data_IF_299348597198
#
_entry.id   IF_299348597198
#
_cell.length_a   1.000
_cell.length_b   1.000
_cell.length_c   1.000
_cell.angle_alpha   90.00
_cell.angle_beta   90.00
_cell.angle_gamma   90.00
#
_symmetry.space_group_name_H-M   'P 1'
#
loop_
_entity.id
_entity.type
_entity.pdbx_description
1 polymer ?
#
# COMPACT_ATOMS: atom_id res chain seq x y z
N UNK A 1 -7.72 13.30 24.78
CA UNK A 1 -8.98 12.90 24.84
C UNK A 1 -9.85 13.68 23.59
N UNK A 2 -10.18 14.30 23.45
CA UNK A 2 -10.52 14.54 21.95
C UNK A 2 -10.03 14.25 20.40
N UNK A 3 -8.92 13.89 20.57
CA UNK A 3 -8.08 13.90 19.63
C UNK A 3 -7.88 12.28 19.00
N UNK A 4 -7.81 11.41 20.19
CA UNK A 4 -7.95 9.70 20.09
C UNK A 4 -9.11 9.53 19.75
N UNK A 5 -10.55 10.39 19.94
CA UNK A 5 -11.61 9.87 19.51
C UNK A 5 -12.00 10.90 18.57
N UNK A 6 -11.86 11.80 17.52
CA UNK A 6 -11.58 12.62 16.53
C UNK A 6 -10.74 11.39 15.06
N UNK A 7 -9.51 11.11 15.63
CA UNK A 7 -9.19 9.87 14.57
C UNK A 7 -9.78 8.81 14.47
N UNK A 8 -10.24 7.91 15.68
CA UNK A 8 -11.13 6.81 15.39
C UNK A 8 -12.46 7.13 14.90
N UNK A 9 -12.82 8.51 15.08
CA UNK A 9 -14.02 8.98 13.53
C UNK A 9 -13.67 8.55 12.64
N UNK A 10 -12.81 9.79 12.51
CA UNK A 10 -11.98 9.52 11.16
C UNK A 10 -11.72 8.29 10.27
N UNK A 11 -11.10 7.47 11.17
CA UNK A 11 -10.66 6.22 10.66
C UNK A 11 -12.02 5.25 10.15
N UNK A 12 -13.10 5.38 11.18
CA UNK A 12 -14.39 4.86 10.99
C UNK A 12 -15.53 5.21 9.52
N UNK A 13 -14.94 6.50 9.69
CA UNK A 13 -15.78 7.19 8.16
C UNK A 13 -14.47 6.96 6.49
N UNK A 14 -13.51 6.75 6.84
CA UNK A 14 -12.61 6.66 5.67
C UNK A 14 -12.93 4.70 5.50
N UNK A 15 -13.06 3.82 6.50
CA UNK A 15 -13.21 2.76 6.48
C UNK A 15 -14.64 2.26 5.75
N UNK A 16 -15.86 2.87 6.47
CA UNK A 16 -17.03 2.91 5.71
C UNK A 16 -17.13 3.35 4.29
N UNK A 17 -16.38 4.83 3.67
CA UNK A 17 -16.15 4.85 2.24
C UNK A 17 -15.90 3.80 1.67
N UNK A 18 -14.77 3.03 2.21
CA UNK A 18 -13.84 2.12 1.23
C UNK A 18 -14.82 0.81 1.17
N UNK A 19 -15.62 0.47 2.19
CA UNK A 19 -16.64 -0.32 2.21
C UNK A 19 -17.63 -0.11 1.16
N UNK A 20 -18.16 1.17 0.83
CA UNK A 20 -19.05 1.71 -0.25
C UNK A 20 -18.73 1.80 -1.61
N UNK A 21 -17.16 1.22 -2.19
CA UNK A 21 -16.74 1.33 -3.24
C UNK A 21 -17.05 0.29 -4.00
N UNK A 22 -17.65 0.23 -4.85
CA UNK A 22 -18.12 -0.78 -5.91
C UNK A 22 -16.89 -1.80 -6.09
N UNK A 23 -16.64 -2.44 -5.50
CA UNK A 23 -15.10 -3.26 -5.97
C UNK A 23 -15.75 -4.52 -7.13
N UNK A 24 -15.50 -3.73 -8.24
CA UNK A 24 -16.34 -4.50 -9.44
C UNK A 24 -14.83 -5.74 -9.93
N UNK A 25 -15.45 -6.46 -10.10
CA UNK A 25 -14.74 -7.92 -11.08
C UNK A 25 -13.73 -8.06 -9.96
N UNK A 26 -13.72 -8.91 -8.89
CA UNK A 26 -12.95 -9.87 -8.64
C UNK A 26 -13.66 -11.20 -8.34
N UNK A 27 -14.32 -12.34 -9.42
CA UNK A 27 -14.61 -13.11 -9.01
C UNK A 27 -13.27 -14.17 -8.37
N UNK A 28 -13.78 -14.53 -6.90
CA UNK A 28 -12.65 -15.76 -6.12
C UNK A 28 -12.71 -15.50 -4.48
N UNK A 29 -12.36 -16.59 -3.93
CA UNK A 29 -12.17 -16.69 -2.70
C UNK A 29 -11.58 -15.73 -1.79
N UNK A 30 -10.56 -15.42 -3.38
CA UNK A 30 -9.30 -14.25 -1.99
C UNK A 30 -9.94 -12.61 -2.07
N UNK A 31 -10.84 -12.73 -3.08
CA UNK A 31 -11.30 -10.96 -2.77
C UNK A 31 -12.30 -10.91 -1.66
N UNK A 32 -13.24 -11.99 -1.31
CA UNK A 32 -14.23 -12.14 -0.24
C UNK A 32 -13.31 -12.15 1.36
N UNK A 33 -12.60 -13.08 1.26
CA UNK A 33 -11.55 -12.84 2.21
C UNK A 33 -10.98 -11.89 2.96
N UNK A 34 -10.42 -11.41 1.61
CA UNK A 34 -10.19 -9.84 1.74
C UNK A 34 -11.06 -8.50 2.34
N UNK A 35 -12.40 -9.01 1.63
CA UNK A 35 -13.38 -8.04 2.25
C UNK A 35 -13.64 -8.72 3.64
N UNK A 36 -14.01 -9.51 4.19
CA UNK A 36 -13.96 -10.38 4.85
C UNK A 36 -13.23 -9.45 6.29
N UNK A 37 -11.46 -9.55 5.53
CA UNK A 37 -10.49 -8.80 6.79
C UNK A 37 -11.00 -7.13 7.05
N UNK A 38 -11.60 -6.82 5.78
CA UNK A 38 -11.33 -5.16 6.43
C UNK A 38 -13.40 -5.12 6.81
N UNK A 39 -14.18 -5.66 6.68
CA UNK A 39 -15.17 -6.00 7.43
C UNK A 39 -15.07 -5.92 8.94
N UNK A 40 -14.50 -7.40 9.08
CA UNK A 40 -13.99 -7.51 10.48
C UNK A 40 -13.15 -6.57 11.12
N UNK A 41 -12.36 -5.57 10.31
CA UNK A 41 -11.23 -4.65 11.28
C UNK A 41 -12.18 -3.26 11.57
N UNK A 42 -13.37 -3.02 10.43
CA UNK A 42 -14.59 -2.06 10.62
C UNK A 42 -15.09 -2.30 11.65
N UNK A 43 -15.71 -3.91 12.30
CA UNK A 43 -16.51 -3.83 13.22
C UNK A 43 -15.73 -3.45 14.61
N UNK A 44 -14.29 -4.22 14.56
CA UNK A 44 -13.44 -3.93 15.48
C UNK A 44 -13.37 -2.51 16.36
N UNK A 45 -13.46 -1.74 15.33
CA UNK A 45 -13.08 -0.51 14.91
C UNK A 45 -13.89 0.56 15.68
N UNK A 46 -15.23 -0.06 15.10
CA UNK A 46 -16.61 0.44 15.41
C UNK A 46 -16.82 0.35 17.15
N UNK A 47 -16.60 -0.79 17.40
CA UNK A 47 -16.65 -1.26 18.98
C UNK A 47 -15.64 -0.64 19.78
N UNK A 48 -14.85 -0.50 19.29
CA UNK A 48 -13.80 -0.02 20.37
C UNK A 48 -13.82 1.47 20.26
N UNK A 49 -14.51 2.32 19.20
CA UNK A 49 -15.11 3.55 19.16
C UNK A 49 -15.72 4.20 19.69
N UNK A 50 -17.30 2.95 20.27
CA UNK A 50 -18.24 2.66 21.80
C UNK A 50 -17.22 2.79 22.38
N UNK A 51 -16.43 1.91 22.77
CA UNK A 51 -15.54 1.27 24.02
C UNK A 51 -15.09 3.14 24.69
N UNK A 52 -14.04 4.01 24.08
CA UNK A 52 -13.99 5.17 23.76
C UNK A 52 -15.00 6.10 24.28
N UNK A 53 -15.92 6.11 23.31
CA UNK A 53 -17.27 7.34 23.97
C UNK A 53 -17.84 6.75 24.86
N UNK A 54 -17.85 5.53 25.60
CA UNK A 54 -18.38 5.21 26.99
C UNK A 54 -17.68 5.85 27.69
N UNK A 55 -16.04 5.24 27.75
CA UNK A 55 -15.03 6.03 29.04
C UNK A 55 -15.33 7.09 28.85
N UNK A 56 -15.34 8.22 27.50
CA UNK A 56 -15.38 9.72 27.73
C UNK A 56 -16.57 10.04 28.41
N UNK A 57 -17.72 9.84 28.13
CA UNK A 57 -19.19 9.91 28.46
C UNK A 57 -19.14 9.87 30.03
N UNK A 58 -18.83 8.79 30.55
CA UNK A 58 -19.21 8.19 32.35
C UNK A 58 -18.50 8.96 33.12
N UNK A 59 -19.77 10.21 33.45
CA UNK A 59 -19.87 10.70 34.88
C UNK A 59 -19.05 10.19 36.18
N UNK A 60 -18.69 9.29 36.35
CA UNK A 60 -18.67 8.56 37.39
C UNK A 60 -16.56 8.22 37.89
N UNK A 61 -16.23 8.59 36.84
CA UNK A 61 -14.85 8.36 36.16
C UNK A 61 -14.22 10.02 36.48
N UNK A 62 -12.86 10.15 37.16
CA UNK A 62 -12.18 11.54 36.90
C UNK A 62 -11.18 11.33 35.66
N UNK A 63 -10.84 12.47 34.96
CA UNK A 63 -10.21 12.46 34.29
C UNK A 63 -8.88 12.00 34.20
N UNK A 64 -8.04 11.29 35.20
CA UNK A 64 -7.22 10.28 35.59
C UNK A 64 -7.66 9.01 35.47
N UNK A 65 -8.88 8.58 36.05
CA UNK A 65 -9.72 7.38 35.62
C UNK A 65 -10.06 7.26 34.34
N UNK A 66 -9.92 8.40 33.89
CA UNK A 66 -10.58 7.60 32.36
C UNK A 66 -9.52 7.79 31.46
N UNK A 67 -8.05 8.67 31.61
CA UNK A 67 -6.95 8.54 30.96
C UNK A 67 -6.36 6.87 31.47
N UNK A 68 -6.43 6.06 32.51
CA UNK A 68 -6.25 5.05 32.84
C UNK A 68 -6.43 3.87 32.31
N UNK A 69 -8.10 3.64 31.90
CA UNK A 69 -9.01 2.94 31.35
C UNK A 69 -8.12 3.32 30.01
N UNK A 70 -7.95 4.25 28.99
CA UNK A 70 -8.06 4.58 28.19
C UNK A 70 -6.52 3.75 27.42
N UNK A 71 -5.36 4.48 28.25
CA UNK A 71 -4.03 3.34 28.38
C UNK A 71 -4.32 1.84 28.21
N UNK A 72 -5.13 1.19 28.95
CA UNK A 72 -5.80 -0.20 29.50
C UNK A 72 -6.03 -1.01 27.97
N UNK A 73 -6.54 0.12 27.34
CA UNK A 73 -7.62 -0.36 25.81
C UNK A 73 -6.56 -0.28 24.68
N UNK A 74 -5.13 0.40 24.65
CA UNK A 74 -4.36 0.23 23.53
C UNK A 74 -3.22 -1.49 23.39
N UNK A 75 -3.15 -1.46 24.80
CA UNK A 75 -2.78 -3.43 24.75
C UNK A 75 -3.77 -4.19 24.27
N UNK A 76 -4.81 -4.20 24.50
CA UNK A 76 -6.33 -5.19 24.32
C UNK A 76 -6.54 -4.91 23.08
N UNK A 77 -6.54 -3.81 22.47
CA UNK A 77 -6.71 -3.93 21.14
C UNK A 77 -5.82 -3.97 20.03
N UNK A 78 -4.32 -4.27 20.49
CA UNK A 78 -3.19 -5.21 19.53
C UNK A 78 -3.42 -6.10 19.28
N UNK A 79 -4.15 -7.06 20.10
CA UNK A 79 -4.32 -8.27 19.92
C UNK A 79 -5.60 -8.43 18.72
N UNK A 80 -6.70 -7.85 18.59
CA UNK A 80 -7.88 -7.20 17.70
C UNK A 80 -7.08 -7.45 16.23
N UNK A 81 -6.02 -6.57 16.07
CA UNK A 81 -5.93 -6.35 14.68
C UNK A 81 -4.48 -7.15 14.16
N UNK A 82 -3.59 -7.89 14.99
CA UNK A 82 -2.54 -8.59 14.68
C UNK A 82 -2.47 -9.45 12.86
N UNK A 83 -3.83 -9.44 12.14
CA UNK A 83 -4.14 -9.59 10.84
C UNK A 83 -4.02 -8.78 10.51
N UNK A 84 -3.92 -8.27 10.44
CA UNK A 84 -3.41 -6.31 9.52
C UNK A 84 -2.00 -6.42 8.68
N UNK A 85 -1.38 -6.57 9.62
CA UNK A 85 0.47 -7.19 9.01
C UNK A 85 0.17 -7.72 8.15
N UNK A 86 0.03 -9.31 8.68
CA UNK A 86 -0.15 -10.31 7.69
C UNK A 86 -0.86 -10.09 6.69
N UNK A 87 -2.02 -9.73 6.33
CA UNK A 87 -3.12 -9.36 4.92
C UNK A 87 -2.21 -8.20 4.22
N UNK A 88 -1.69 -7.13 4.87
CA UNK A 88 -0.71 -6.03 3.67
C UNK A 88 0.79 -7.06 2.98
N UNK A 89 1.46 -7.61 3.72
CA UNK A 89 1.85 -8.20 2.97
C UNK A 89 1.51 -9.51 1.96
N UNK A 90 0.53 -10.05 2.29
CA UNK A 90 -0.42 -11.22 1.26
C UNK A 90 -0.39 -10.01 0.00
N UNK A 91 -0.87 -8.82 0.48
CA UNK A 91 -1.44 -8.15 -0.73
C UNK A 91 -0.30 -7.63 -1.45
N UNK A 92 1.02 -7.72 -0.66
CA UNK A 92 2.46 -7.01 -1.61
C UNK A 92 2.70 -8.06 -2.42
N UNK A 93 2.87 -9.09 -2.01
CA UNK A 93 3.39 -10.65 -2.48
C UNK A 93 2.22 -10.98 -4.20
N UNK A 94 0.74 -10.91 -3.45
CA UNK A 94 -0.07 -10.81 -4.86
C UNK A 94 0.03 -10.29 -5.67
N UNK A 95 0.25 -8.82 -5.59
CA UNK A 95 1.04 -7.44 -6.48
C UNK A 95 1.85 -8.16 -7.35
N UNK A 96 3.56 -8.59 -6.66
CA UNK A 96 4.58 -8.84 -7.38
C UNK A 96 4.39 -10.23 -8.35
N UNK A 97 3.34 -11.17 -7.80
CA UNK A 97 2.59 -12.14 -8.52
C UNK A 97 2.15 -11.27 -10.04
N UNK A 98 1.10 -10.81 -9.62
CA UNK A 98 0.66 -10.31 -11.04
C UNK A 98 1.44 -9.26 -11.77
N UNK A 99 2.24 -8.73 -11.25
CA UNK A 99 3.37 -8.02 -12.35
C UNK A 99 4.23 -8.93 -12.93
N UNK A 100 4.47 -9.97 -12.41
CA UNK A 100 5.28 -11.21 -12.90
C UNK A 100 4.48 -11.71 -14.03
N UNK A 101 3.50 -12.33 -13.68
CA UNK A 101 2.84 -12.62 -15.07
C UNK A 101 2.46 -11.57 -15.84
N UNK A 102 2.13 -10.48 -15.28
CA UNK A 102 1.93 -9.56 -16.69
C UNK A 102 3.39 -9.21 -17.68
N UNK A 103 4.21 -9.07 -17.03
CA UNK A 103 5.46 -8.02 -17.22
C UNK A 103 7.00 -8.80 -17.42
N UNK A 104 6.64 -9.94 -16.98
CA UNK A 104 7.87 -11.48 -17.40
C UNK A 104 8.42 -11.49 -18.73
N UNK A 105 7.46 -11.08 -19.86
CA UNK A 105 8.36 -11.25 -21.35
C UNK A 105 9.04 -9.96 -21.29
N UNK A 106 8.48 -8.37 -21.04
CA UNK A 106 9.19 -7.09 -20.69
C UNK A 106 10.51 -7.28 -19.92
N UNK A 107 10.52 -7.86 -19.01
CA UNK A 107 11.55 -7.62 -17.90
C UNK A 107 12.30 -8.85 -17.94
N UNK A 108 12.16 -10.15 -18.42
CA UNK A 108 12.95 -11.49 -18.28
C UNK A 108 13.72 -11.15 -19.44
N UNK A 109 15.44 -11.46 -19.51
CA UNK A 109 16.23 -11.62 -20.44
C UNK A 109 15.94 -13.07 -21.53
N UNK A 110 16.10 -12.66 -22.85
CA UNK A 110 15.74 -13.75 -23.59
C UNK A 110 16.31 -15.19 -23.39
N UNK A 111 15.47 -15.84 -23.70
CA UNK A 111 16.35 -17.70 -23.75
C UNK A 111 17.63 -17.26 -24.81
N UNK A 112 18.87 -17.91 -24.55
CA UNK A 112 19.96 -17.88 -25.61
C UNK A 112 21.28 -17.24 -25.63
N UNK A 113 21.96 -16.92 -26.39
CA UNK A 113 23.28 -16.51 -25.85
C UNK A 113 23.62 -15.15 -25.11
N UNK A 114 23.96 -14.82 -24.45
CA UNK A 114 24.04 -13.48 -23.36
C UNK A 114 24.45 -12.55 -24.58
N UNK A 115 25.52 -12.85 -24.78
CA UNK A 115 26.54 -12.08 -25.73
C UNK A 115 25.64 -11.62 -27.22
N UNK A 116 25.08 -12.78 -27.73
CA UNK A 116 24.56 -12.11 -28.79
C UNK A 116 23.41 -11.23 -28.47
N UNK A 117 22.86 -11.23 -27.30
CA UNK A 117 21.49 -10.53 -27.16
C UNK A 117 22.28 -9.40 -26.58
N UNK A 118 23.08 -9.30 -25.91
CA UNK A 118 24.23 -7.93 -25.51
C UNK A 118 24.09 -7.32 -26.56
N UNK A 119 24.91 -7.72 -27.85
CA UNK A 119 25.19 -7.42 -28.97
C UNK A 119 24.26 -6.42 -29.76
N UNK A 120 23.06 -7.43 -29.47
CA UNK A 120 22.03 -6.61 -30.68
C UNK A 120 20.98 -5.35 -29.27
N UNK A 121 20.78 -5.73 -28.35
CA UNK A 121 20.47 -4.55 -27.37
C UNK A 121 21.51 -2.96 -27.54
N UNK A 122 23.11 -4.00 -27.65
CA UNK A 122 23.98 -2.25 -27.77
C UNK A 122 23.69 -1.92 -28.83
N UNK A 123 23.26 -2.88 -30.19
CA UNK A 123 23.50 -1.86 -31.71
C UNK A 123 21.67 -1.55 -31.52
N UNK A 124 20.67 -1.67 -30.68
CA UNK A 124 19.66 -0.52 -30.83
C UNK A 124 19.75 0.50 -30.10
N UNK A 125 20.54 0.49 -29.05
CA UNK A 125 20.84 1.32 -28.31
C UNK A 125 21.75 2.63 -29.17
N UNK A 126 22.39 2.32 -29.92
CA UNK A 126 23.64 2.93 -30.50
C UNK A 126 22.94 3.70 -31.56
N UNK A 127 21.87 2.62 -32.02
CA UNK A 127 20.71 3.34 -33.61
C UNK A 127 19.59 4.26 -32.79
N UNK A 128 19.50 4.28 -31.64
CA UNK A 128 18.68 5.45 -31.29
C UNK A 128 18.76 6.69 -30.52
N UNK A 129 18.76 7.84 -30.58
CA UNK A 129 19.12 8.81 -30.20
C UNK A 129 18.41 9.09 -28.69
N UNK A 130 19.08 9.38 -28.07
CA UNK A 130 18.27 9.79 -25.85
C UNK A 130 17.39 10.24 -26.43
N UNK A 131 17.04 11.00 -27.25
CA UNK A 131 15.89 12.33 -26.81
C UNK A 131 14.80 11.89 -27.25
N UNK A 132 14.77 10.38 -28.32
CA UNK A 132 13.57 9.49 -29.04
C UNK A 132 13.44 8.08 -28.63
N UNK A 133 14.41 8.31 -27.34
CA UNK A 133 14.51 6.89 -26.61
C UNK A 133 12.91 6.87 -26.29
N UNK A 134 12.28 7.26 -25.50
CA UNK A 134 10.92 7.41 -25.35
C UNK A 134 9.63 6.95 -26.16
N UNK A 135 10.31 7.45 -27.21
CA UNK A 135 9.16 7.12 -28.55
C UNK A 135 9.06 6.10 -29.18
N UNK A 136 10.42 5.58 -29.06
CA UNK A 136 10.69 4.56 -30.05
C UNK A 136 10.13 3.54 -29.11
N UNK A 137 10.66 3.53 -27.57
CA UNK A 137 10.28 2.39 -26.59
C UNK A 137 8.77 2.27 -26.86
N UNK A 138 7.82 3.05 -26.60
CA UNK A 138 6.80 3.08 -26.50
C UNK A 138 6.31 2.86 -28.15
N UNK A 139 6.47 2.68 -29.16
CA UNK A 139 6.45 2.32 -30.33
C UNK A 139 6.52 1.00 -30.75
N UNK A 140 7.63 0.51 -29.93
CA UNK A 140 8.32 -1.09 -29.88
C UNK A 140 7.25 -1.99 -29.10
N UNK A 141 6.73 -1.18 -27.75
CA UNK A 141 5.68 -2.03 -26.65
C UNK A 141 4.92 -2.03 -27.78
N UNK A 142 4.16 -1.11 -28.65
CA UNK A 142 2.79 -1.45 -29.03
C UNK A 142 2.68 -2.30 -30.19
N UNK A 143 3.81 -2.38 -30.43
CA UNK A 143 4.15 -3.13 -31.75
C UNK A 143 4.58 -4.83 -31.58
N UNK A 144 4.77 -4.78 -30.11
CA UNK A 144 5.26 -6.42 -29.78
C UNK A 144 6.69 -6.67 -30.37
N UNK A 145 7.28 -5.27 -30.00
CA UNK A 145 9.11 -5.78 -30.23
C UNK A 145 9.86 -5.42 -28.95
N UNK A 146 9.78 -6.92 -28.47
CA UNK A 146 10.15 -6.69 -26.75
C UNK A 146 11.30 -7.03 -26.71
N UNK A 147 12.38 -6.31 -28.03
CA UNK A 147 13.94 -6.53 -28.06
C UNK A 147 14.31 -5.51 -27.97
N UNK A 148 13.48 -4.55 -28.51
CA UNK A 148 14.20 -3.07 -28.49
C UNK A 148 13.35 -2.79 -27.56
N UNK A 149 12.03 -3.06 -27.20
CA UNK A 149 11.58 -2.18 -25.56
C UNK A 149 12.13 -2.52 -24.40
N UNK A 150 13.18 -4.23 -24.11
CA UNK A 150 14.23 -4.22 -23.15
C UNK A 150 15.22 -3.15 -22.86
N UNK A 151 16.08 -3.51 -24.47
CA UNK A 151 16.90 -2.53 -25.08
C UNK A 151 17.28 -1.11 -24.32
N UNK A 152 16.11 -1.05 -24.61
CA UNK A 152 15.95 0.88 -24.03
C UNK A 152 15.36 1.03 -22.82
N UNK A 153 14.84 0.01 -22.07
CA UNK A 153 14.21 0.07 -20.78
C UNK A 153 15.75 -0.01 -19.56
N UNK A 154 16.86 -1.09 -20.43
CA UNK A 154 17.92 -0.93 -19.28
C UNK A 154 19.13 -0.39 -20.10
N UNK A 155 18.79 0.64 -20.75
CA UNK A 155 20.23 1.84 -20.89
C UNK A 155 20.76 2.25 -19.76
N UNK A 156 22.24 1.98 -20.13
CA UNK A 156 23.70 2.36 -18.87
C UNK A 156 23.03 4.13 -18.85
N UNK A 157 23.15 4.46 -17.54
CA UNK A 157 23.47 5.62 -16.99
C UNK A 157 22.34 6.38 -17.03
N UNK A 158 20.98 5.94 -16.78
CA UNK A 158 19.91 7.25 -16.41
C UNK A 158 18.54 6.23 -16.85
N UNK A 159 17.39 6.33 -16.66
CA UNK A 159 16.38 5.92 -16.64
C UNK A 159 16.28 7.30 -18.26
N UNK A 160 16.25 6.53 -19.39
CA UNK A 160 15.46 7.63 -20.52
C UNK A 160 14.25 7.45 -20.95
N UNK A 161 13.57 6.56 -20.48
CA UNK A 161 12.50 6.38 -20.64
C UNK A 161 11.48 7.25 -19.34
N UNK A 162 10.56 8.71 -19.51
CA UNK A 162 10.00 8.70 -18.67
C UNK A 162 8.91 7.90 -17.72
N UNK A 163 8.73 8.13 -16.70
CA UNK A 163 7.83 7.78 -15.69
C UNK A 163 6.52 7.41 -16.43
N UNK A 164 5.92 8.33 -16.95
CA UNK A 164 4.51 8.46 -17.76
C UNK A 164 4.59 7.94 -18.79
N UNK A 165 5.52 8.19 -19.29
CA UNK A 165 5.35 6.98 -20.88
C UNK A 165 6.05 5.78 -20.48
N UNK A 166 7.01 4.70 -19.75
CA UNK A 166 6.93 4.20 -18.89
C UNK A 166 5.59 2.89 -18.90
N UNK A 167 4.70 3.88 -17.88
CA UNK A 167 3.24 3.71 -17.29
C UNK A 167 2.32 3.58 -18.29
N UNK A 168 2.46 3.99 -19.49
CA UNK A 168 1.25 4.24 -20.49
C UNK A 168 1.72 2.86 -21.24
N UNK A 169 3.12 2.39 -21.48
CA UNK A 169 3.78 1.45 -22.60
C UNK A 169 3.62 0.16 -21.49
N UNK A 170 3.46 0.54 -20.04
CA UNK A 170 3.19 -1.16 -19.48
C UNK A 170 1.61 -1.30 -19.12
N UNK A 171 0.83 -0.04 -19.72
CA UNK A 171 -0.44 -0.38 -19.58
C UNK A 171 -1.28 -0.75 -20.58
N UNK A 172 -0.72 -0.38 -21.65
CA UNK A 172 -0.28 -0.75 -23.17
C UNK A 172 -0.65 -2.42 -23.40
N UNK A 173 0.38 -2.31 -22.76
CA UNK A 173 1.37 -4.23 -23.06
C UNK A 173 0.35 -4.87 -22.44
N UNK A 174 0.06 -4.64 -20.88
CA UNK A 174 -0.71 -5.56 -20.12
C UNK A 174 -2.19 -5.93 -20.33
N UNK A 175 -2.79 -4.52 -21.00
CA UNK A 175 -4.48 -4.98 -22.00
C UNK A 175 -3.76 -6.00 -23.02
N UNK A 176 -3.34 -6.02 -23.73
CA UNK A 176 -3.23 -7.08 -24.83
C UNK A 176 -2.88 -8.21 -24.25
N UNK A 177 -1.47 -8.39 -22.95
CA UNK A 177 -1.28 -9.79 -22.74
C UNK A 177 -1.97 -10.75 -21.83
N UNK A 178 -2.36 -9.58 -20.80
CA UNK A 178 -3.34 -10.36 -19.49
C UNK A 178 -4.20 -9.14 -19.35
N UNK A 179 -5.37 -9.20 -20.01
CA UNK A 179 -6.04 -7.74 -19.52
C UNK A 179 -6.99 -7.97 -18.36
N UNK A 180 -7.09 -9.50 -18.02
CA UNK A 180 -7.79 -10.03 -16.89
C UNK A 180 -6.61 -9.91 -15.54
N UNK A 181 -5.35 -9.94 -15.66
CA UNK A 181 -3.88 -9.97 -14.33
C UNK A 181 -4.55 -8.60 -14.49
N UNK A 182 -4.27 -7.82 -15.54
CA UNK A 182 -4.09 -6.08 -15.60
C UNK A 182 -4.69 -5.60 -14.29
N UNK A 183 -6.49 -5.75 -14.62
CA UNK A 183 -7.41 -5.39 -14.06
C UNK A 183 -7.61 -5.74 -12.69
N UNK A 184 -6.59 -7.16 -12.46
CA UNK A 184 -6.69 -7.66 -10.49
C UNK A 184 -5.93 -6.92 -9.81
N UNK A 185 -4.75 -6.94 -10.61
CA UNK A 185 -3.17 -5.37 -10.81
C UNK A 185 -3.91 -4.30 -10.34
N UNK A 186 -4.46 -3.77 -10.78
CA UNK A 186 -5.15 -1.81 -10.51
C UNK A 186 -5.93 -2.27 -9.17
N UNK A 187 -6.45 -2.92 -9.03
CA UNK A 187 -7.65 -3.57 -7.72
C UNK A 187 -6.80 -3.74 -6.77
N UNK A 188 -5.66 -4.66 -6.52
CA UNK A 188 -5.53 -5.31 -5.74
C UNK A 188 -3.97 -4.15 -5.01
N UNK A 189 -3.69 -3.37 -5.79
CA UNK A 189 -3.08 -1.85 -5.55
C UNK A 189 -3.48 -1.29 -5.02
N UNK A 190 -5.28 -0.86 -5.61
CA UNK A 190 -5.85 -0.46 -4.61
C UNK A 190 -6.23 -0.69 -3.28
N UNK A 191 -6.19 -1.91 -3.18
CA UNK A 191 -6.53 -2.81 -1.83
C UNK A 191 -5.24 -2.52 -0.91
N UNK A 192 -4.35 -2.75 -1.64
CA UNK A 192 -2.97 -2.94 -0.60
C UNK A 192 -2.20 -1.12 0.12
N UNK A 193 -2.78 -0.49 -1.38
CA UNK A 193 -2.89 1.25 -0.60
C UNK A 193 -3.41 1.48 0.57
N UNK A 194 -5.01 1.01 -0.07
CA UNK A 194 -6.06 0.92 1.50
C UNK A 194 -5.96 0.49 2.82
N UNK A 195 -5.02 -0.94 2.68
CA UNK A 195 -4.77 -1.30 4.19
C UNK A 195 -3.58 -1.07 4.63
N UNK A 196 -2.23 -0.10 3.85
CA UNK A 196 -1.43 0.64 4.18
C UNK A 196 -1.87 1.53 4.86
N UNK A 197 -2.57 2.56 4.23
CA UNK A 197 -3.33 3.45 5.04
C UNK A 197 -4.44 3.43 6.46
N UNK A 198 -5.15 2.53 6.25
CA UNK A 198 -5.31 1.63 7.48
C UNK A 198 -4.36 1.74 8.72
N UNK A 199 -3.37 0.82 8.49
CA UNK A 199 -2.48 0.57 9.00
C UNK A 199 -1.60 1.25 9.48
N UNK A 200 -1.35 2.62 9.10
CA UNK A 200 -0.58 3.49 10.05
C UNK A 200 -1.60 4.36 10.39
N UNK A 201 -2.95 4.90 9.99
CA UNK A 201 -3.67 4.75 11.50
C UNK A 201 -3.87 4.21 12.73
N UNK A 202 -4.16 3.20 12.27
CA UNK A 202 -4.19 1.79 13.30
C UNK A 202 -3.30 2.08 14.36
N UNK A 203 -1.61 2.16 13.81
CA UNK A 203 -0.49 2.15 14.41
C UNK A 203 -0.61 3.65 15.11
N UNK A 204 -0.20 4.69 14.62
CA UNK A 204 -0.70 5.99 15.40
C UNK A 204 -1.97 5.88 16.04
N UNK A 205 -3.12 5.29 16.55
CA UNK A 205 -3.82 5.34 16.81
C UNK A 205 -3.45 4.44 18.51
N UNK A 206 -3.02 3.28 18.04
CA UNK A 206 -2.28 2.56 19.16
C UNK A 206 -1.40 2.85 19.83
N UNK A 207 -0.58 3.46 19.66
CA UNK A 207 0.41 4.86 20.19
C UNK A 207 0.01 5.36 21.35
N UNK A 208 -1.20 6.21 20.69
CA UNK A 208 -1.94 6.64 21.27
C UNK A 208 -2.50 6.75 22.56
N UNK A 209 -2.90 5.27 22.86
CA UNK A 209 -3.61 4.50 23.84
C UNK A 209 -2.66 3.67 24.70
N UNK A 210 -1.11 4.11 24.58
CA UNK A 210 -0.14 3.36 25.55
C UNK A 210 0.33 1.81 24.65
N UNK A 211 -0.70 1.43 23.67
CA UNK A 211 0.81 0.24 23.07
C UNK A 211 2.06 0.55 23.25
N UNK A 212 2.97 -0.66 23.40
CA UNK A 212 3.87 -0.77 22.78
C UNK A 212 4.51 -0.56 21.31
N UNK A 213 5.75 0.04 20.94
CA UNK A 213 6.25 0.40 19.60
C UNK A 213 5.87 -0.84 18.95
N UNK A 214 6.70 -1.98 19.93
CA UNK A 214 7.35 -3.37 19.36
C UNK A 214 5.64 -4.39 19.14
N UNK A 215 4.64 -4.33 20.04
CA UNK A 215 3.33 -4.94 19.47
C UNK A 215 2.65 -4.30 18.71
N UNK A 216 2.81 -2.80 18.70
CA UNK A 216 2.01 -1.72 17.35
C UNK A 216 2.53 -2.46 15.99
N UNK A 217 3.85 -2.32 15.70
CA UNK A 217 4.99 -3.43 14.85
C UNK A 217 4.05 -4.29 14.54
N UNK A 218 4.37 -5.59 15.07
CA UNK A 218 4.00 -6.53 14.98
C UNK A 218 2.34 -6.85 14.49
N UNK A 219 1.65 -6.36 14.97
CA UNK A 219 0.02 -6.35 14.59
C UNK A 219 -0.52 -5.29 13.50
N UNK A 220 0.68 -4.73 13.02
CA UNK A 220 0.34 -3.72 12.08
C UNK A 220 0.69 -3.78 10.76
N UNK A 221 2.09 -4.28 11.23
CA UNK A 221 3.21 -4.39 9.49
C UNK A 221 4.34 -3.31 9.96
N UNK A 222 3.44 -2.09 10.24
CA UNK A 222 4.14 -0.59 10.36
C UNK A 222 5.18 -0.77 11.21
N UNK A 223 6.20 -0.27 10.56
CA UNK A 223 7.95 -0.32 11.70
C UNK A 223 7.62 0.96 12.35
N UNK A 224 7.16 0.79 13.60
CA UNK A 224 7.87 1.69 14.92
C UNK A 224 9.23 2.01 15.76
N UNK A 225 9.73 2.96 15.39
CA UNK A 225 10.65 2.56 16.09
C UNK A 225 10.44 2.97 17.95
N UNK A 226 11.70 1.81 18.06
CA UNK A 226 11.61 1.27 19.88
C UNK A 226 11.52 2.68 20.39
N UNK A 227 12.17 3.58 20.22
CA UNK A 227 12.65 4.51 21.24
C UNK A 227 11.81 5.93 19.71
N UNK A 228 10.55 5.79 20.48
CA UNK A 228 9.60 7.06 20.47
C UNK A 228 10.07 7.23 21.86
N UNK A 229 11.21 7.99 21.59
CA UNK A 229 11.40 9.52 22.64
C UNK A 229 10.13 10.03 22.83
N UNK A 230 9.35 9.75 24.06
CA UNK A 230 7.94 10.32 23.99
C UNK A 230 7.75 11.34 23.93
N UNK A 231 7.08 11.56 22.07
CA UNK A 231 6.82 12.29 21.53
C UNK A 231 5.67 12.59 21.98
N UNK A 232 5.57 13.73 22.63
CA UNK A 232 4.14 14.30 23.24
C UNK A 232 3.47 14.37 22.82
N UNK A 233 2.10 13.81 22.74
CA UNK A 233 1.31 13.38 21.86
C UNK A 233 1.09 15.08 20.70
N UNK A 234 1.55 15.94 21.00
CA UNK A 234 1.49 17.13 20.38
C UNK A 234 2.37 17.00 19.50
N UNK A 235 3.25 17.13 19.45
CA UNK A 235 4.77 16.82 18.59
C UNK A 235 4.50 16.17 17.44
N UNK A 236 4.02 14.89 17.81
CA UNK A 236 3.41 13.96 16.53
C UNK A 236 2.70 14.54 16.25
N UNK A 237 1.52 14.70 16.22
CA UNK A 237 0.29 15.49 15.36
C UNK A 237 0.52 16.98 14.59
N UNK A 238 1.14 17.71 15.57
CA UNK A 238 1.82 18.69 14.73
C UNK A 238 2.70 18.03 13.35
N UNK A 239 3.81 17.57 13.62
CA UNK A 239 4.38 17.02 12.31
C UNK A 239 3.41 16.02 11.03
N UNK A 240 2.72 14.95 11.48
CA UNK A 240 1.19 14.95 10.92
C UNK A 240 0.11 16.16 10.06
N UNK A 241 0.15 16.83 10.94
CA UNK A 241 -0.97 18.07 10.52
C UNK A 241 -0.37 18.51 9.20
N UNK A 242 1.43 19.33 9.61
CA UNK A 242 1.97 19.87 8.17
C UNK A 242 2.51 19.10 7.15
N UNK A 243 2.58 17.81 7.20
CA UNK A 243 2.50 16.87 6.13
C UNK A 243 1.17 16.31 5.24
N UNK A 244 0.32 16.99 5.35
CA UNK A 244 -1.08 16.88 5.18
C UNK A 244 -1.20 17.79 4.37
N UNK A 245 -0.32 19.47 4.49
CA UNK A 245 -0.61 21.11 4.04
C UNK A 245 0.01 21.16 3.15
N UNK A 246 0.86 20.02 2.45
CA UNK A 246 1.36 19.96 1.19
C UNK A 246 1.07 19.32 -0.19
#
# INVERSE_FOLDING_TARGET
MKQALAATKTLVNTLRHHKEQPLRSLSGDALERWLAIVANLLEKLTAMAKEIDSIDADPKLTDRGKQDKLLALGPKAVGNVQNLGNARTQAAEVVVRLEQLIFSLLTSKPAGDVVVTFLREDAIRRGTPKEQAAMVWLEAINRGDLETARALLDWPGSPVIPDDILRRGKESYALRVNPVAWEQLQYVNTLKDNLSSIAQQFASWLLLLGASPESVTQATGVAVPPSAKVMQMDEYLKKVSTATAK
#
